data_IF_081896969795
#
_entry.id   IF_081896969795
#
_cell.length_a   1.000
_cell.length_b   1.000
_cell.length_c   1.000
_cell.angle_alpha   90.00
_cell.angle_beta   90.00
_cell.angle_gamma   90.00
#
_symmetry.space_group_name_H-M   'P 1'
#
loop_
_entity.id
_entity.type
_entity.pdbx_description
1 polymer ?
#
# COMPACT_ATOMS: atom_id res chain seq x y z
N UNK A 1 -47.26 28.57 -7.34
CA UNK A 1 -46.33 27.41 -7.82
C UNK A 1 -45.09 28.02 -7.72
N UNK A 2 -43.89 27.49 -7.03
CA UNK A 2 -42.55 27.97 -6.81
C UNK A 2 -41.73 26.99 -7.53
N UNK A 3 -40.79 27.36 -8.63
CA UNK A 3 -39.36 26.29 -8.97
C UNK A 3 -38.64 26.23 -7.85
N UNK A 4 -38.35 25.02 -7.21
CA UNK A 4 -37.24 24.84 -6.58
C UNK A 4 -35.77 25.07 -7.47
N UNK A 5 -35.01 26.11 -6.97
CA UNK A 5 -33.44 26.58 -7.19
C UNK A 5 -33.18 24.70 -6.99
N UNK A 6 -32.22 24.67 -7.84
CA UNK A 6 -31.49 23.54 -8.11
C UNK A 6 -29.95 23.99 -7.80
N UNK A 7 -29.53 24.26 -6.59
CA UNK A 7 -28.04 23.95 -6.56
C UNK A 7 -27.27 23.48 -7.04
N UNK A 8 -26.28 23.91 -7.83
CA UNK A 8 -25.48 23.02 -8.91
C UNK A 8 -24.41 22.22 -7.58
N UNK A 9 -24.66 20.93 -7.43
CA UNK A 9 -23.59 20.34 -6.91
C UNK A 9 -22.70 20.38 -7.15
N UNK A 10 -21.60 21.63 -6.51
CA UNK A 10 -19.76 20.92 -7.01
C UNK A 10 -19.37 19.70 -7.11
N UNK A 11 -19.58 19.23 -7.91
CA UNK A 11 -18.40 18.18 -8.45
C UNK A 11 -16.93 18.34 -7.78
N UNK A 12 -16.58 17.64 -6.60
CA UNK A 12 -15.33 17.65 -6.00
C UNK A 12 -14.17 17.01 -7.07
N UNK A 13 -13.71 18.84 -7.27
CA UNK A 13 -12.29 18.40 -7.87
C UNK A 13 -11.99 17.33 -7.88
N UNK A 14 -11.75 16.17 -8.82
CA UNK A 14 -10.41 15.01 -8.34
C UNK A 14 -8.92 15.73 -7.91
N UNK A 15 -8.36 15.14 -6.73
CA UNK A 15 -7.31 15.58 -6.23
C UNK A 15 -6.10 15.58 -7.48
N UNK A 16 -5.38 16.53 -7.74
CA UNK A 16 -4.50 16.80 -9.09
C UNK A 16 -3.69 14.99 -9.15
N UNK A 17 -3.71 14.17 -7.86
CA UNK A 17 -2.83 12.87 -7.96
C UNK A 17 -4.47 11.86 -8.52
N UNK A 18 -5.10 11.96 -8.65
CA UNK A 18 -6.26 10.99 -8.73
C UNK A 18 -5.81 10.94 -11.05
N UNK A 19 -5.89 12.15 -11.69
CA UNK A 19 -5.06 11.81 -12.86
C UNK A 19 -3.80 11.04 -13.32
N UNK A 20 -2.76 10.89 -12.03
CA UNK A 20 -1.58 10.56 -12.16
C UNK A 20 -1.53 8.97 -12.20
N UNK A 21 -2.52 8.22 -11.17
CA UNK A 21 -3.20 7.25 -10.58
C UNK A 21 -3.35 7.04 -12.13
N UNK A 22 -5.03 7.23 -12.69
CA UNK A 22 -5.42 6.80 -13.47
C UNK A 22 -4.85 6.90 -15.13
N UNK A 23 -3.91 7.56 -14.91
CA UNK A 23 -2.60 7.59 -16.21
C UNK A 23 -1.50 6.92 -16.28
N UNK A 24 -1.17 6.28 -15.16
CA UNK A 24 -0.23 5.00 -15.15
C UNK A 24 -0.86 3.70 -15.30
N UNK A 25 -2.00 3.85 -14.82
CA UNK A 25 -3.17 2.72 -15.50
C UNK A 25 -2.82 2.42 -16.55
N UNK A 26 -3.53 3.36 -17.13
CA UNK A 26 -3.70 3.73 -19.32
C UNK A 26 -2.37 3.61 -19.48
N UNK A 27 -1.19 3.66 -19.06
CA UNK A 27 0.09 3.97 -20.05
C UNK A 27 0.64 1.96 -19.70
N UNK A 28 0.34 1.53 -18.70
CA UNK A 28 0.39 0.16 -18.55
C UNK A 28 -0.51 -0.78 -18.95
N UNK A 29 -1.69 -0.37 -19.35
CA UNK A 29 -2.76 -1.05 -19.80
C UNK A 29 -2.32 -1.56 -21.14
N UNK A 30 -2.28 -0.08 -21.90
CA UNK A 30 -1.66 0.06 -23.81
C UNK A 30 -0.45 -0.82 -23.57
N UNK A 31 0.69 -0.78 -23.05
CA UNK A 31 1.54 -1.30 -23.37
C UNK A 31 1.01 -2.87 -22.94
N UNK A 32 0.36 -3.87 -22.10
CA UNK A 32 -0.16 -4.63 -22.21
C UNK A 32 -0.92 -5.44 -23.25
N UNK A 33 -1.84 -4.48 -23.99
CA UNK A 33 -2.42 -4.97 -24.71
C UNK A 33 -1.46 -4.93 -26.23
N UNK A 34 -0.27 -4.72 -26.30
CA UNK A 34 0.64 -5.02 -27.60
C UNK A 34 0.80 -6.08 -27.62
N UNK A 35 1.12 -6.84 -26.56
CA UNK A 35 1.56 -8.15 -26.53
C UNK A 35 0.14 -9.52 -26.60
N UNK A 36 0.10 -10.12 -27.49
CA UNK A 36 -0.56 -11.12 -27.88
C UNK A 36 -0.92 -12.21 -26.49
N UNK A 37 0.50 -12.61 -25.77
CA UNK A 37 0.53 -13.14 -24.47
C UNK A 37 -0.38 -12.49 -23.55
N UNK A 38 -0.36 -11.39 -23.32
CA UNK A 38 -1.14 -10.84 -22.06
C UNK A 38 -2.31 -10.06 -22.36
N UNK A 39 -2.89 -9.95 -23.53
CA UNK A 39 -3.75 -9.35 -23.82
C UNK A 39 -5.14 -10.05 -23.57
N UNK A 40 -5.17 -11.52 -24.39
CA UNK A 40 -6.02 -12.41 -23.76
C UNK A 40 -6.41 -12.89 -22.16
N UNK A 41 -5.60 -12.35 -21.61
CA UNK A 41 -5.51 -12.43 -19.94
C UNK A 41 -6.69 -11.33 -19.22
N UNK A 42 -7.21 -11.83 -18.79
CA UNK A 42 -7.44 -11.25 -17.58
C UNK A 42 -6.51 -10.79 -16.65
N UNK A 43 -6.76 -9.77 -16.71
CA UNK A 43 -5.88 -8.74 -15.53
C UNK A 43 -6.63 -7.75 -15.01
N UNK A 44 -6.42 -7.42 -13.56
CA UNK A 44 -7.02 -5.98 -13.10
C UNK A 44 -5.34 -4.74 -12.36
N UNK A 45 -5.75 -3.90 -13.37
CA UNK A 45 -4.80 -2.32 -12.41
C UNK A 45 -4.93 -2.10 -11.24
N UNK A 46 -4.79 -1.70 -10.55
CA UNK A 46 -4.92 -0.66 -9.38
C UNK A 46 -4.21 -0.10 -8.66
N UNK A 47 -4.02 0.96 -8.16
CA UNK A 47 -2.99 1.85 -7.23
C UNK A 47 -3.07 1.30 -5.62
N UNK A 48 -1.71 1.39 -5.10
CA UNK A 48 -1.89 0.99 -4.04
C UNK A 48 -0.83 2.32 -2.90
N UNK A 49 -0.29 1.98 -2.12
CA UNK A 49 0.72 2.19 -1.28
C UNK A 49 0.05 3.35 -1.00
N UNK A 50 1.28 4.80 -0.57
CA UNK A 50 1.39 5.98 -0.11
C UNK A 50 0.20 6.94 -0.44
N UNK A 51 0.33 6.82 -2.06
CA UNK A 51 -0.62 7.66 -2.65
C UNK A 51 -2.25 7.58 -2.23
N UNK A 52 -2.37 6.00 -2.64
CA UNK A 52 -4.05 5.67 -2.60
C UNK A 52 -4.42 5.67 -1.44
N UNK A 53 -2.93 5.57 -0.05
CA UNK A 53 -3.54 5.63 1.13
C UNK A 53 -3.63 7.08 1.75
N UNK A 54 -3.43 7.76 1.34
CA UNK A 54 -3.68 9.61 1.51
C UNK A 54 -2.29 9.54 2.80
N UNK A 55 -0.96 8.56 2.84
CA UNK A 55 0.07 8.83 3.78
C UNK A 55 1.56 9.40 3.05
N UNK A 56 1.09 9.67 1.86
CA UNK A 56 2.87 9.74 1.15
C UNK A 56 3.15 11.33 2.26
N UNK A 57 4.08 11.30 1.50
CA UNK A 57 4.63 12.93 2.84
C UNK A 57 5.14 13.94 1.38
N UNK A 58 5.82 13.35 0.36
CA UNK A 58 6.00 14.73 -0.79
C UNK A 58 5.11 14.05 -1.80
N UNK A 59 4.72 15.47 -2.79
CA UNK A 59 3.79 14.86 -4.23
C UNK A 59 4.61 14.51 -5.05
N UNK A 60 6.26 14.07 -4.90
CA UNK A 60 7.30 13.12 -5.81
C UNK A 60 7.31 11.87 -5.45
N UNK A 61 6.50 11.39 -4.87
CA UNK A 61 6.25 10.22 -4.08
C UNK A 61 5.49 9.22 -4.53
N UNK A 62 6.58 7.97 -4.79
CA UNK A 62 6.50 7.25 -5.88
C UNK A 62 4.73 6.45 -6.35
N UNK A 63 4.65 5.89 -7.66
CA UNK A 63 2.81 5.81 -7.89
C UNK A 63 3.45 3.88 -7.55
N UNK A 64 2.40 3.89 -6.56
CA UNK A 64 2.13 2.42 -6.38
C UNK A 64 1.23 1.58 -7.38
N UNK A 65 1.24 0.53 -8.52
CA UNK A 65 0.44 -0.03 -8.94
C UNK A 65 0.47 -1.63 -8.75
N UNK A 66 -0.29 -1.69 -8.41
CA UNK A 66 -0.63 -3.94 -9.11
C UNK A 66 -0.81 -4.08 -10.33
N UNK A 67 -0.15 -4.58 -10.90
CA UNK A 67 -1.48 -5.46 -11.99
C UNK A 67 -1.54 -7.13 -11.54
N UNK A 68 -2.77 -7.42 -11.07
CA UNK A 68 -2.95 -8.34 -10.72
C UNK A 68 -3.66 -9.85 -12.20
N UNK A 69 -3.10 -11.30 -12.27
CA UNK A 69 -3.80 -11.56 -13.05
C UNK A 69 -4.87 -12.38 -12.32
N UNK A 70 -5.72 -12.20 -12.68
CA UNK A 70 -7.51 -12.72 -12.01
C UNK A 70 -7.69 -14.26 -12.31
N UNK A 71 -8.19 -14.48 -11.68
CA UNK A 71 -8.72 -16.33 -11.26
C UNK A 71 -9.83 -16.23 -12.15
N UNK A 72 -10.21 -17.16 -12.59
CA UNK A 72 -9.83 -18.62 -12.68
C UNK A 72 -8.25 -18.13 -14.00
N UNK A 73 -7.02 -19.31 -13.00
CA UNK A 73 -5.91 -18.96 -13.93
C UNK A 73 -5.97 -20.32 -15.17
N UNK A 74 -5.33 -20.37 -16.51
CA UNK A 74 -4.93 -21.10 -17.39
C UNK A 74 -4.58 -22.40 -16.93
N UNK A 75 -4.63 -23.74 -16.81
CA UNK A 75 -4.12 -24.90 -16.52
C UNK A 75 -2.79 -24.72 -16.77
N UNK A 76 -1.23 -24.73 -15.79
CA UNK A 76 -0.15 -24.58 -15.51
C UNK A 76 0.38 -23.20 -16.06
N UNK A 77 -0.48 -22.23 -15.92
CA UNK A 77 -0.20 -21.07 -15.91
C UNK A 77 -0.36 -20.11 -14.30
N UNK A 78 0.98 -19.89 -13.81
CA UNK A 78 1.12 -19.22 -12.04
C UNK A 78 1.61 -17.71 -12.18
N UNK A 79 1.95 -17.22 -11.35
CA UNK A 79 2.16 -16.17 -11.18
C UNK A 79 3.86 -15.94 -11.57
N UNK A 80 4.74 -16.99 -11.92
CA UNK A 80 6.19 -16.74 -12.43
C UNK A 80 5.73 -16.78 -13.80
N UNK A 81 4.88 -17.80 -14.75
CA UNK A 81 4.77 -17.31 -16.06
C UNK A 81 4.28 -15.70 -16.08
N UNK A 82 2.99 -15.61 -15.41
CA UNK A 82 2.66 -14.20 -15.73
C UNK A 82 3.47 -12.99 -15.27
N UNK A 83 4.13 -13.40 -14.39
CA UNK A 83 5.97 -12.60 -14.00
C UNK A 83 6.40 -12.48 -15.25
N UNK A 84 7.00 -13.56 -15.78
CA UNK A 84 7.95 -13.67 -16.96
C UNK A 84 7.24 -12.90 -18.11
N UNK A 85 5.79 -13.42 -18.88
CA UNK A 85 5.29 -12.57 -19.74
C UNK A 85 5.09 -11.00 -19.58
N UNK A 86 5.54 -10.45 -18.52
CA UNK A 86 5.03 -9.12 -18.12
C UNK A 86 6.12 -8.54 -18.16
N UNK A 87 7.50 -9.28 -17.67
CA UNK A 87 8.87 -8.51 -17.56
C UNK A 87 9.25 -9.03 -19.42
N UNK A 88 8.96 -9.55 -20.27
CA UNK A 88 9.45 -9.38 -22.17
C UNK A 88 8.61 -8.41 -22.34
N UNK A 89 6.98 -7.91 -22.00
CA UNK A 89 6.42 -6.75 -22.50
C UNK A 89 7.38 -5.48 -22.26
N UNK A 90 7.42 -5.39 -20.75
CA UNK A 90 7.63 -4.29 -20.27
C UNK A 90 9.58 -4.40 -20.55
N UNK A 91 10.05 -5.47 -20.59
CA UNK A 91 11.94 -5.32 -21.00
C UNK A 91 12.19 -5.25 -22.31
N UNK A 92 11.39 -5.72 -23.02
CA UNK A 92 11.98 -5.36 -24.51
C UNK A 92 11.35 -4.06 -24.88
N UNK A 93 10.50 -3.17 -24.52
CA UNK A 93 10.34 -1.89 -25.03
C UNK A 93 10.75 -1.17 -24.10
N UNK A 94 10.81 -1.31 -22.98
CA UNK A 94 11.35 -0.35 -22.31
C UNK A 94 12.21 -0.47 -20.68
N UNK A 95 13.62 0.48 -20.52
CA UNK A 95 14.43 0.12 -19.62
C UNK A 95 14.00 -0.33 -18.29
N UNK A 96 13.69 -1.33 -18.01
CA UNK A 96 13.12 -1.39 -16.76
C UNK A 96 13.60 -2.05 -15.47
N UNK A 97 13.67 -1.26 -14.11
CA UNK A 97 15.21 -1.89 -13.92
C UNK A 97 14.58 -2.64 -12.34
N UNK A 98 14.77 -3.79 -12.24
CA UNK A 98 13.88 -4.19 -11.03
C UNK A 98 14.66 -3.81 -9.76
N UNK A 99 13.69 -2.98 -8.91
CA UNK A 99 13.78 -2.33 -7.49
C UNK A 99 13.63 -3.41 -6.48
N UNK A 100 13.55 -3.01 -4.98
CA UNK A 100 13.18 -4.00 -4.14
C UNK A 100 11.58 -4.10 -4.50
N UNK A 101 11.18 -5.16 -4.85
CA UNK A 101 9.83 -6.17 -5.02
C UNK A 101 8.89 -5.36 -5.87
N UNK A 102 9.28 -4.52 -6.85
CA UNK A 102 8.51 -4.11 -7.86
C UNK A 102 9.33 -3.80 -9.33
N UNK A 103 8.74 -3.42 -10.52
CA UNK A 103 9.30 -3.19 -11.71
C UNK A 103 9.17 -1.34 -11.33
N UNK A 104 10.89 -0.84 -10.92
CA UNK A 104 11.01 0.41 -10.75
C UNK A 104 11.30 1.31 -12.04
N UNK A 105 11.08 2.26 -12.52
CA UNK A 105 10.65 2.59 -14.02
C UNK A 105 11.69 4.18 -13.45
N UNK A 106 13.25 4.10 -13.85
CA UNK A 106 13.36 5.15 -13.49
C UNK A 106 14.30 5.75 -14.57
N UNK A 107 13.92 6.41 -15.79
CA UNK A 107 14.87 7.17 -16.97
C UNK A 107 13.55 7.71 -17.75
N UNK A 108 14.55 9.08 -18.45
CA UNK A 108 13.45 9.90 -19.33
C UNK A 108 12.98 8.93 -20.43
N UNK A 109 13.57 7.76 -20.61
CA UNK A 109 12.95 7.03 -22.01
C UNK A 109 12.22 6.23 -21.45
N UNK A 110 11.49 5.96 -19.93
CA UNK A 110 10.95 4.85 -19.46
C UNK A 110 9.77 4.89 -19.84
N UNK A 111 8.79 3.77 -19.77
CA UNK A 111 7.24 4.03 -19.90
C UNK A 111 6.40 5.08 -19.64
N UNK A 112 6.84 5.39 -18.24
CA UNK A 112 6.00 6.64 -17.33
C UNK A 112 6.66 8.03 -17.33
N UNK A 113 7.77 8.01 -17.43
CA UNK A 113 8.82 9.53 -17.28
C UNK A 113 8.63 9.55 -15.72
N UNK A 114 8.05 9.28 -14.91
CA UNK A 114 8.06 8.84 -13.30
C UNK A 114 7.85 8.02 -12.80
N UNK A 115 8.68 8.00 -11.48
CA UNK A 115 8.64 7.26 -10.78
C UNK A 115 7.56 5.89 -10.59
N UNK A 116 6.97 5.19 -11.00
CA UNK A 116 6.13 3.87 -10.95
C UNK A 116 6.97 2.90 -10.55
N UNK A 117 5.96 2.54 -9.81
CA UNK A 117 6.37 0.83 -9.11
C UNK A 117 5.27 -0.01 -9.46
N UNK A 118 5.63 -1.08 -10.19
CA UNK A 118 4.25 -2.42 -10.68
C UNK A 118 4.61 -3.25 -10.01
N UNK A 119 3.65 -4.14 -8.77
CA UNK A 119 3.66 -5.09 -8.15
C UNK A 119 3.18 -6.29 -9.25
N UNK A 120 4.04 -6.93 -9.79
CA UNK A 120 2.81 -8.18 -10.82
C UNK A 120 2.50 -9.40 -9.81
N UNK A 121 1.32 -9.66 -9.05
CA UNK A 121 0.66 -10.61 -8.63
C UNK A 121 -0.38 -11.31 -9.32
N UNK A 122 -0.66 -12.05 -8.48
CA UNK A 122 -2.19 -13.16 -9.31
C UNK A 122 -2.78 -12.98 -7.76
N UNK A 123 -4.29 -13.26 -8.04
CA UNK A 123 -5.59 -12.77 -7.35
C UNK A 123 -5.68 -14.18 -6.27
N UNK A 124 -5.47 -13.80 -5.16
CA UNK A 124 -5.23 -14.37 -3.67
C UNK A 124 -7.16 -14.17 -3.24
N UNK A 125 -7.83 -14.87 -2.97
CA UNK A 125 -8.88 -15.37 -2.50
C UNK A 125 -8.90 -15.67 -0.77
N UNK A 126 -9.37 -15.41 -0.28
CA UNK A 126 -9.21 -15.22 1.50
C UNK A 126 -10.80 -15.80 1.68
N UNK A 127 -11.12 -17.03 2.13
CA UNK A 127 -12.67 -17.64 2.00
C UNK A 127 -13.11 -17.23 3.44
N UNK A 128 -14.29 -16.68 3.02
CA UNK A 128 -15.17 -15.79 4.04
C UNK A 128 -16.17 -17.01 4.52
N UNK A 129 -17.14 -17.22 3.46
CA UNK A 129 -17.71 -18.31 3.18
C UNK A 129 -18.04 -18.90 1.89
N UNK A 130 -19.11 -19.92 1.69
CA UNK A 130 -19.30 -20.65 0.56
C UNK A 130 -19.91 -19.41 -0.69
N UNK A 131 -18.57 -18.91 -1.91
CA UNK A 131 -18.75 -18.06 -2.92
C UNK A 131 -18.71 -16.58 -2.16
N UNK A 132 -18.40 -16.57 -1.05
CA UNK A 132 -17.85 -15.17 -0.62
C UNK A 132 -16.77 -14.85 -0.02
N UNK A 133 -16.13 -14.38 -0.49
CA UNK A 133 -14.48 -14.43 -0.29
C UNK A 133 -13.87 -12.89 -0.26
N UNK A 134 -12.64 -12.30 0.56
CA UNK A 134 -11.84 -11.11 0.39
C UNK A 134 -10.92 -11.31 -0.72
N UNK A 135 -10.65 -10.75 -1.34
CA UNK A 135 -9.45 -10.48 -2.48
C UNK A 135 -8.91 -10.01 -2.52
N UNK A 136 -7.69 -10.52 -1.88
CA UNK A 136 -5.90 -10.30 -1.67
C UNK A 136 -5.33 -10.44 -3.51
N UNK A 137 -3.80 -10.11 -3.11
CA UNK A 137 -2.89 -10.46 -4.10
C UNK A 137 -1.99 -11.28 -3.66
N UNK A 138 -1.25 -12.20 -4.22
CA UNK A 138 -0.47 -13.20 -3.97
C UNK A 138 0.98 -12.87 -4.79
N UNK A 139 2.16 -12.68 -5.13
CA UNK A 139 3.16 -12.53 -5.32
C UNK A 139 4.72 -13.32 -4.41
N UNK A 140 5.31 -13.34 -5.28
CA UNK A 140 6.84 -14.14 -4.56
C UNK A 140 7.72 -13.22 -4.46
N UNK A 141 8.68 -12.46 -2.97
CA UNK A 141 9.78 -11.49 -2.67
C UNK A 141 10.94 -11.90 -4.21
N UNK A 142 12.35 -11.36 -3.38
CA UNK A 142 13.23 -11.54 -4.36
C UNK A 142 13.88 -12.74 -3.67
N UNK A 143 13.72 -13.90 -2.74
CA UNK A 143 14.47 -15.14 -2.20
C UNK A 143 13.20 -15.85 -2.98
N UNK A 144 12.07 -15.91 -3.40
CA UNK A 144 11.26 -17.11 -3.54
C UNK A 144 9.88 -17.10 -2.94
N UNK A 145 9.83 -16.55 -1.34
CA UNK A 145 8.82 -16.21 -0.28
C UNK A 145 7.45 -15.87 -0.72
N UNK A 146 6.80 -16.80 -0.17
CA UNK A 146 5.19 -16.60 -1.00
C UNK A 146 4.71 -15.26 0.19
N UNK A 147 3.78 -14.34 -0.83
CA UNK A 147 3.18 -13.19 -0.01
C UNK A 147 2.40 -13.03 -0.25
N UNK A 148 1.16 -12.70 0.54
CA UNK A 148 0.01 -12.65 0.31
C UNK A 148 -0.75 -11.21 1.27
N UNK A 149 -1.16 -10.31 0.54
CA UNK A 149 -1.41 -9.03 0.91
C UNK A 149 -2.75 -9.13 1.05
N UNK A 150 -3.20 -7.59 1.33
CA UNK A 150 -4.68 -7.61 0.91
C UNK A 150 -4.95 -5.79 0.87
N UNK A 151 -4.78 -5.49 -0.11
CA UNK A 151 -4.40 -3.72 -0.46
C UNK A 151 -5.23 -3.17 -0.57
N UNK A 152 -6.88 -3.72 -1.26
CA UNK A 152 -8.06 -3.13 -0.95
C UNK A 152 -8.52 -2.76 0.19
N UNK A 153 -8.38 -3.59 1.01
CA UNK A 153 -9.10 -3.84 2.41
C UNK A 153 -8.15 -2.82 3.27
N UNK A 154 -7.02 -2.94 3.11
CA UNK A 154 -5.84 -1.73 4.02
C UNK A 154 -6.34 -0.25 3.37
N UNK A 155 -6.52 0.10 2.31
CA UNK A 155 -7.32 1.09 2.15
C UNK A 155 -8.46 1.28 2.85
N UNK A 156 -9.74 0.65 2.50
CA UNK A 156 -10.82 0.79 2.53
C UNK A 156 -10.88 0.57 4.37
N UNK A 157 -10.45 -0.13 5.38
CA UNK A 157 -10.05 0.32 6.40
C UNK A 157 -9.47 1.34 7.22
N UNK A 158 -8.06 1.79 6.76
CA UNK A 158 -7.29 2.72 6.51
C UNK A 158 -8.65 4.61 6.67
N UNK A 159 -9.01 4.53 5.03
CA UNK A 159 -10.16 5.44 5.28
C UNK A 159 -11.20 5.63 6.18
N UNK A 160 -11.83 4.29 6.48
CA UNK A 160 -12.86 4.18 7.14
C UNK A 160 -12.76 4.69 9.04
N UNK A 161 -11.17 4.19 9.44
CA UNK A 161 -10.65 4.67 10.38
C UNK A 161 -10.54 6.42 10.29
N UNK A 162 -9.77 6.74 9.43
CA UNK A 162 -9.45 8.41 9.20
C UNK A 162 -11.19 8.97 9.47
N UNK A 163 -11.68 8.81 8.83
CA UNK A 163 -13.37 9.12 8.58
C UNK A 163 -13.67 9.16 10.24
N UNK A 164 -13.68 8.28 11.03
CA UNK A 164 -14.37 8.58 12.33
C UNK A 164 -13.18 8.89 13.13
N UNK A 165 -12.15 9.80 13.16
CA UNK A 165 -10.92 10.02 13.50
C UNK A 165 -10.82 11.48 12.98
N UNK A 166 -11.94 12.09 12.00
CA UNK A 166 -11.88 13.38 11.43
C UNK A 166 -10.23 13.84 11.03
N UNK A 167 -10.31 12.51 10.30
CA UNK A 167 -8.65 12.68 9.71
C UNK A 167 -7.19 12.82 10.35
N UNK A 168 -7.48 12.58 11.68
CA UNK A 168 -6.29 12.70 12.84
C UNK A 168 -5.01 11.41 12.58
N UNK A 169 -6.36 10.33 12.15
CA UNK A 169 -5.08 8.71 11.94
C UNK A 169 -4.35 8.83 10.74
N UNK A 170 -4.72 9.17 9.64
CA UNK A 170 -3.75 9.22 8.33
C UNK A 170 -2.35 10.65 9.00
N UNK A 171 -3.06 12.24 9.38
CA UNK A 171 -2.20 12.72 9.89
C UNK A 171 -1.22 12.35 10.88
N UNK A 172 -1.78 11.10 12.12
CA UNK A 172 -0.84 10.78 12.90
C UNK A 172 0.54 10.19 11.97
N UNK A 173 -0.33 9.03 11.40
CA UNK A 173 0.59 8.87 10.64
C UNK A 173 1.46 9.23 9.32
N UNK A 174 1.59 10.30 8.80
CA UNK A 174 2.03 10.96 7.99
C UNK A 174 3.17 12.07 9.26
N UNK A 175 2.89 12.05 10.66
CA UNK A 175 4.00 12.71 11.34
C UNK A 175 4.54 11.93 11.71
N UNK A 176 4.07 10.41 11.88
CA UNK A 176 5.53 9.17 11.87
C UNK A 176 6.17 8.94 11.42
N UNK A 177 6.12 8.94 10.13
CA UNK A 177 7.34 8.78 9.08
C UNK A 177 7.99 9.90 8.90
N UNK A 178 7.29 11.07 8.99
CA UNK A 178 8.90 12.19 8.99
C UNK A 178 9.44 12.07 10.32
N UNK A 179 9.18 11.74 11.21
CA UNK A 179 9.58 11.75 13.21
C UNK A 179 10.60 10.13 12.87
N UNK A 180 10.25 9.23 11.84
CA UNK A 180 10.99 8.21 11.06
C UNK A 180 12.28 8.40 10.69
N UNK A 181 12.04 9.23 9.23
CA UNK A 181 13.32 9.76 8.50
C UNK A 181 13.92 10.61 9.79
N UNK A 182 13.70 11.71 10.43
CA UNK A 182 14.33 12.13 11.51
C UNK A 182 15.31 10.92 11.89
N UNK A 183 14.47 10.12 12.78
CA UNK A 183 15.41 9.41 13.45
C UNK A 183 16.20 8.27 12.82
N UNK A 184 15.93 8.15 11.58
CA UNK A 184 17.17 7.57 10.30
C UNK A 184 18.28 8.31 10.41
N UNK A 185 18.37 9.50 10.11
CA UNK A 185 19.06 10.65 9.74
C UNK A 185 20.10 10.83 11.08
N UNK A 186 19.39 11.14 11.87
CA UNK A 186 20.29 10.88 13.38
C UNK A 186 20.86 9.81 13.68
N UNK A 187 20.44 8.36 12.96
CA UNK A 187 21.26 6.81 13.32
C UNK A 187 20.57 6.91 14.43
N UNK A 188 19.25 7.11 15.05
CA UNK A 188 18.78 6.35 16.49
C UNK A 188 18.00 4.88 16.39
N UNK A 189 17.63 5.18 14.99
CA UNK A 189 17.68 3.67 13.90
C UNK A 189 18.08 2.88 12.70
N UNK A 190 18.09 2.21 12.20
CA UNK A 190 18.85 1.80 10.54
C UNK A 190 17.60 2.46 9.85
N UNK A 191 18.46 2.89 8.78
CA UNK A 191 17.68 3.00 7.78
C UNK A 191 16.44 1.47 7.15
N UNK A 192 15.32 2.00 7.11
CA UNK A 192 14.37 0.65 6.44
C UNK A 192 14.29 0.01 7.25
N UNK A 193 14.36 0.64 8.99
CA UNK A 193 14.15 -0.63 9.99
C UNK A 193 12.95 -0.35 10.23
N UNK A 194 12.22 0.88 10.13
CA UNK A 194 10.84 0.91 10.13
C UNK A 194 9.91 0.97 8.94
N UNK A 195 9.80 0.45 8.06
CA UNK A 195 8.91 0.92 7.20
C UNK A 195 7.76 1.09 7.50
N UNK A 196 7.12 1.76 6.10
CA UNK A 196 6.13 3.09 6.16
C UNK A 196 4.20 1.75 6.57
N UNK A 197 4.64 0.61 5.90
CA UNK A 197 3.59 -0.48 6.24
C UNK A 197 3.52 -0.85 7.50
N UNK A 198 4.67 -0.99 8.73
CA UNK A 198 4.99 -1.11 9.70
C UNK A 198 3.87 0.14 10.40
N UNK A 199 4.56 1.60 10.13
CA UNK A 199 3.97 2.35 11.06
C UNK A 199 2.17 2.59 10.57
N UNK A 200 1.87 2.41 9.84
CA UNK A 200 0.45 2.41 9.22
C UNK A 200 -0.37 1.20 10.37
N UNK A 201 -0.16 -0.25 9.60
CA UNK A 201 -0.37 -1.32 11.14
C UNK A 201 -0.48 -0.85 12.38
N UNK A 202 0.52 -0.13 12.97
CA UNK A 202 0.51 -0.16 14.75
C UNK A 202 -0.25 1.33 14.71
N UNK A 203 -0.29 1.99 14.10
CA UNK A 203 -0.79 3.30 14.21
C UNK A 203 -2.43 3.24 14.44
N UNK A 204 -3.01 1.67 13.09
CA UNK A 204 -3.99 1.81 12.74
C UNK A 204 -4.85 1.08 13.68
N UNK A 205 -4.05 0.35 15.25
CA UNK A 205 -4.63 -0.34 16.06
C UNK A 205 -5.05 0.18 17.69
N UNK A 206 -4.28 1.82 17.23
CA UNK A 206 -4.71 2.87 18.40
C UNK A 206 -6.18 3.01 18.23
N UNK A 207 -6.78 3.24 19.42
CA UNK A 207 -8.77 3.08 19.72
C UNK A 207 -8.38 4.35 19.22
N UNK A 208 -9.83 4.76 18.33
CA UNK A 208 -10.10 6.35 17.55
C UNK A 208 -10.31 7.30 18.72
N UNK A 209 -10.63 7.46 19.79
CA UNK A 209 -10.94 8.20 20.96
C UNK A 209 -9.39 8.96 21.20
N UNK A 210 -8.69 8.19 21.34
CA UNK A 210 -6.74 8.79 21.14
C UNK A 210 -6.92 9.65 20.28
N UNK A 211 -7.32 9.45 18.97
CA UNK A 211 -6.80 10.54 17.95
C UNK A 211 -7.92 11.63 17.92
N UNK A 212 -9.00 11.85 18.67
CA UNK A 212 -9.77 12.98 19.11
C UNK A 212 -8.88 14.36 20.01
N UNK A 213 -8.49 13.32 20.97
CA UNK A 213 -7.47 14.72 21.59
C UNK A 213 -6.50 15.69 21.02
N UNK A 214 -6.03 16.15 22.00
CA UNK A 214 -5.09 17.50 21.06
C UNK A 214 -3.94 17.48 20.15
N UNK A 215 -3.18 16.23 20.57
CA UNK A 215 -2.16 15.76 20.29
C UNK A 215 -2.18 14.53 19.54
N UNK A 216 -2.20 14.30 18.19
CA UNK A 216 -3.00 12.81 18.01
C UNK A 216 -1.65 11.78 17.94
N UNK A 217 -0.65 12.54 17.14
CA UNK A 217 0.86 11.48 17.15
C UNK A 217 1.33 11.93 18.37
N UNK A 218 1.50 11.79 19.43
CA UNK A 218 1.92 11.95 20.92
C UNK A 218 0.99 11.32 21.41
N UNK A 219 -0.30 11.28 21.50
CA UNK A 219 -1.27 10.44 22.63
C UNK A 219 -1.02 8.87 21.59
N UNK A 220 -1.41 8.81 20.62
CA UNK A 220 -0.94 7.22 19.64
C UNK A 220 0.28 6.97 19.87
N UNK A 221 1.34 7.61 20.21
CA UNK A 221 2.55 6.77 21.06
C UNK A 221 2.55 6.49 22.09
N UNK A 222 2.20 7.64 23.00
CA UNK A 222 2.10 6.96 24.29
C UNK A 222 0.91 5.95 24.76
N UNK A 223 -0.18 5.58 23.74
CA UNK A 223 -1.12 4.47 23.48
C UNK A 223 0.15 3.21 23.24
N UNK A 224 0.82 3.03 22.61
CA UNK A 224 1.15 2.30 21.97
C UNK A 224 2.50 1.91 22.76
N UNK A 225 3.15 2.61 23.35
CA UNK A 225 4.42 2.49 24.41
C UNK A 225 3.79 1.99 25.54
N UNK A 226 2.38 2.60 26.28
CA UNK A 226 1.91 2.04 27.22
C UNK A 226 1.59 0.25 27.10
N UNK A 227 0.98 -0.01 26.01
CA UNK A 227 0.75 -1.38 25.65
C UNK A 227 1.72 -2.27 25.05
N UNK A 228 2.86 -1.92 25.34
CA UNK A 228 4.04 -3.09 24.02
C UNK A 228 3.84 -3.99 23.93
N UNK A 229 3.41 -4.84 25.60
CA UNK A 229 3.05 -6.17 25.68
C UNK A 229 2.14 -6.83 25.13
N UNK A 230 1.78 -6.24 24.74
CA UNK A 230 0.42 -6.48 23.85
C UNK A 230 0.35 -6.62 22.39
N UNK A 231 1.13 -6.09 22.01
CA UNK A 231 1.89 -5.74 20.36
C UNK A 231 1.78 -6.99 19.64
N UNK A 232 2.51 -8.08 19.94
CA UNK A 232 2.17 -9.22 19.50
C UNK A 232 0.83 -9.82 18.65
N UNK A 233 -0.28 -9.39 19.46
CA UNK A 233 -1.49 -9.93 18.93
C UNK A 233 -2.23 -8.85 18.03
N UNK A 234 -1.47 -7.54 17.48
CA UNK A 234 -2.01 -6.86 16.54
C UNK A 234 -2.20 -7.23 15.25
N UNK A 235 -3.45 -6.85 14.50
CA UNK A 235 -3.79 -7.27 12.80
C UNK A 235 -2.75 -5.85 12.46
N UNK A 236 -2.52 -6.51 10.85
CA UNK A 236 -2.53 -5.21 10.01
C UNK A 236 -3.87 -4.64 10.06
N UNK A 237 -3.75 -3.32 9.30
CA UNK A 237 -4.75 -2.73 8.79
C UNK A 237 -5.52 -3.04 8.07
N UNK A 238 -5.17 -4.23 6.80
CA UNK A 238 -6.05 -5.32 6.36
C UNK A 238 -7.24 -5.75 7.08
N UNK A 239 -7.16 -6.22 8.50
CA UNK A 239 -7.59 -6.71 9.33
C UNK A 239 -7.53 -8.20 9.54
N UNK A 240 -6.53 -9.22 8.02
CA UNK A 240 -6.48 -9.92 7.75
C UNK A 240 -5.30 -10.69 7.97
N UNK A 241 -4.48 -10.10 7.68
CA UNK A 241 -3.01 -10.93 8.23
C UNK A 241 -2.27 -10.04 9.59
N UNK A 242 -1.80 -11.16 10.37
CA UNK A 242 -0.94 -10.75 11.14
C UNK A 242 0.27 -9.81 10.97
N UNK A 243 0.31 -8.40 12.33
CA UNK A 243 1.69 -7.95 11.93
C UNK A 243 2.88 -8.31 12.09
N UNK A 244 2.56 -9.09 13.50
CA UNK A 244 3.75 -9.95 14.02
C UNK A 244 3.75 -11.66 13.55
N UNK A 245 5.01 -12.01 13.38
CA UNK A 245 4.76 -13.61 13.14
C UNK A 245 6.42 -13.89 12.41
N UNK A 246 6.68 -15.10 12.29
CA UNK A 246 7.56 -15.34 11.48
C UNK A 246 7.87 -15.36 10.07
N UNK A 247 6.72 -14.36 9.30
CA UNK A 247 6.16 -14.63 7.73
C UNK A 247 7.47 -13.86 7.20
N UNK A 248 7.51 -13.52 5.73
CA UNK A 248 8.27 -13.04 5.36
C UNK A 248 7.81 -11.40 4.90
N UNK A 249 6.46 -11.23 5.17
CA UNK A 249 6.07 -9.66 5.50
C UNK A 249 5.40 -9.35 6.62
N UNK A 250 5.97 -10.43 8.13
CA UNK A 250 5.62 -10.08 9.36
C UNK A 250 6.76 -9.39 10.09
N UNK A 251 6.89 -8.71 11.14
CA UNK A 251 7.48 -8.10 12.12
C UNK A 251 8.03 -9.28 13.62
N UNK A 252 8.83 -8.57 14.56
CA UNK A 252 8.86 -8.91 15.47
C UNK A 252 8.78 -8.13 16.59
N UNK A 253 7.70 -8.14 17.73
CA UNK A 253 7.13 -7.40 18.26
C UNK A 253 8.23 -6.53 18.90
N UNK A 254 9.50 -7.15 19.74
CA UNK A 254 10.42 -6.50 20.50
C UNK A 254 10.85 -5.45 19.26
N UNK A 255 11.39 -5.80 17.79
CA UNK A 255 11.61 -4.49 17.22
C UNK A 255 10.79 -3.43 17.11
N UNK A 256 9.84 -3.94 17.11
CA UNK A 256 8.56 -2.66 17.00
C UNK A 256 8.72 -1.99 18.51
N UNK A 257 8.77 -2.31 19.86
CA UNK A 257 9.01 -1.56 20.85
C UNK A 257 9.88 -0.99 20.95
N UNK A 258 11.28 -0.98 20.43
CA UNK A 258 12.41 -0.89 20.23
C UNK A 258 12.06 0.84 19.01
N UNK A 259 11.37 0.56 18.07
CA UNK A 259 11.09 1.81 17.33
C UNK A 259 10.08 2.55 17.71
N UNK A 260 8.93 1.96 18.34
CA UNK A 260 8.68 2.78 19.30
C UNK A 260 8.71 3.71 20.48
N UNK A 261 9.41 3.23 21.06
CA UNK A 261 10.11 4.01 22.09
C UNK A 261 11.16 4.61 21.43
N UNK A 262 11.55 4.86 20.40
CA UNK A 262 13.05 6.22 19.72
C UNK A 262 11.57 6.89 19.15
N UNK A 263 10.86 6.67 18.72
CA UNK A 263 9.50 7.34 17.73
C UNK A 263 8.95 8.39 18.86
N UNK A 264 9.39 8.24 20.22
CA UNK A 264 8.63 8.51 21.32
C UNK A 264 9.82 9.38 21.83
N UNK A 265 10.28 9.79 21.47
CA UNK A 265 11.39 10.63 22.26
C UNK A 265 11.29 11.38 21.64
N UNK A 266 11.14 11.79 20.31
CA UNK A 266 11.15 12.60 19.19
C UNK A 266 9.86 13.71 19.39
#
# INVERSE_FOLDING_TARGET
>A
MVRPLLTPRLAAVAPPDAFLLSWAEGVLRDALHRSPRLDSRRYEIFGQGSRVNGTYLEPTSDIDLVLMLRAPFGAGYGWEDFRDDVLAVLGESYTVRMGRRCLNVDDPDSLFGEMVDVLVATEHRFQLAPGRYEQGVFFRDREGRPIVNFPKQHRRNGDAKDGRTGGRFKAAVRTAKRVRKLAERERMIAEGAAPSYLLECLLFNVPDRVYRGGRPYRAALDWLHRHADSLAGLPCQNGINRLFGPGPDQWEPGQAVRIIDVLHEI
#
